data_IF_427909393590
#
_entry.id   IF_427909393590
#
_cell.length_a   1.000
_cell.length_b   1.000
_cell.length_c   1.000
_cell.angle_alpha   90.00
_cell.angle_beta   90.00
_cell.angle_gamma   90.00
#
_symmetry.space_group_name_H-M   'P 1'
#
loop_
_entity.id
_entity.type
_entity.pdbx_description
1 polymer ?
#
# COMPACT_ATOMS: atom_id res chain seq x y z
N UNK A 1 16.79 -5.66 6.95
CA UNK A 1 16.59 -4.84 7.78
C UNK A 1 16.63 -2.97 7.27
N UNK A 2 17.49 -3.00 5.94
CA UNK A 2 17.10 -1.90 5.19
C UNK A 2 16.05 -0.91 4.65
N UNK A 3 15.48 -1.64 3.93
CA UNK A 3 14.30 -0.87 3.23
C UNK A 3 13.13 -0.51 4.73
N UNK A 4 12.89 -1.07 5.72
CA UNK A 4 11.53 -1.03 6.07
C UNK A 4 12.06 0.44 7.30
N UNK A 5 13.30 0.84 7.37
CA UNK A 5 13.07 2.09 8.24
C UNK A 5 13.08 3.33 7.39
N UNK A 6 12.98 3.97 6.13
CA UNK A 6 12.76 4.58 5.28
C UNK A 6 11.18 4.68 5.23
N UNK A 7 11.03 3.12 5.11
CA UNK A 7 9.25 3.35 4.90
C UNK A 7 8.24 3.58 6.46
N UNK A 8 8.50 3.49 7.34
CA UNK A 8 7.85 4.19 8.95
C UNK A 8 8.17 5.47 8.90
N UNK A 9 8.26 6.43 8.07
CA UNK A 9 8.28 7.91 8.32
C UNK A 9 7.23 8.24 7.41
N UNK A 10 6.96 8.25 6.24
CA UNK A 10 5.55 8.16 5.48
C UNK A 10 4.18 8.70 5.96
N UNK A 11 3.53 9.72 6.43
CA UNK A 11 2.05 9.57 6.99
C UNK A 11 1.19 8.74 5.45
N UNK A 12 1.17 8.51 4.72
CA UNK A 12 0.50 7.92 3.61
C UNK A 12 0.06 6.57 3.69
N UNK A 13 1.91 6.04 4.35
CA UNK A 13 1.79 4.42 4.06
C UNK A 13 0.76 3.81 5.85
N UNK A 14 0.00 3.05 5.46
CA UNK A 14 -1.12 2.31 6.34
C UNK A 14 -0.66 0.67 6.94
N UNK A 15 -0.16 0.41 6.44
CA UNK A 15 0.43 -1.28 6.46
C UNK A 15 1.83 -1.26 6.12
N UNK A 16 2.92 -2.48 6.49
CA UNK A 16 4.20 -2.62 5.73
C UNK A 16 4.43 -4.42 6.37
N UNK A 17 4.06 -5.50 5.75
CA UNK A 17 4.43 -6.44 5.93
C UNK A 17 5.33 -6.76 5.12
N UNK A 18 6.32 -7.44 5.72
CA UNK A 18 6.94 -8.52 5.29
C UNK A 18 6.87 -9.81 4.64
N UNK A 19 6.74 -10.94 3.61
CA UNK A 19 6.40 -12.21 3.64
C UNK A 19 7.30 -12.52 3.57
N UNK A 20 6.91 -14.24 4.42
CA UNK A 20 7.64 -15.13 5.02
C UNK A 20 7.80 -15.85 3.77
N UNK A 21 9.11 -16.77 3.28
CA UNK A 21 9.66 -17.39 2.42
C UNK A 21 10.13 -16.95 0.80
N UNK A 22 10.04 -15.78 1.05
CA UNK A 22 10.04 -14.52 -0.48
C UNK A 22 10.34 -13.14 0.45
N UNK A 23 11.62 -12.62 -0.34
CA UNK A 23 12.57 -11.49 -0.02
C UNK A 23 11.85 -10.31 -0.17
N UNK A 24 10.48 -10.33 -0.32
CA UNK A 24 9.32 -9.14 -0.55
C UNK A 24 8.51 -8.59 0.72
N UNK A 25 8.03 -7.28 0.53
CA UNK A 25 7.40 -6.45 1.39
C UNK A 25 6.41 -6.21 0.72
N UNK A 26 5.36 -6.15 1.45
CA UNK A 26 3.72 -6.05 0.76
C UNK A 26 3.59 -4.39 1.58
N UNK A 27 3.38 -3.24 0.94
CA UNK A 27 2.89 -2.45 1.15
C UNK A 27 1.43 -1.59 1.05
N UNK A 28 0.79 -1.27 2.11
CA UNK A 28 -0.72 -0.37 2.19
C UNK A 28 -0.45 0.64 1.96
N UNK A 29 -0.64 2.02 1.00
CA UNK A 29 -0.56 3.63 0.80
C UNK A 29 -2.01 3.83 0.87
N UNK A 30 -2.26 4.97 1.72
CA UNK A 30 -4.20 5.86 1.08
C UNK A 30 -2.73 7.28 0.59
N UNK A 31 -3.20 6.98 -0.64
CA UNK A 31 -2.75 8.32 -1.32
C UNK A 31 -3.48 9.59 -1.81
N UNK A 32 -3.50 10.92 -1.96
CA UNK A 32 -4.57 11.38 -2.59
C UNK A 32 -5.05 11.60 -4.02
N UNK A 33 -3.83 11.36 -4.74
CA UNK A 33 -4.25 11.55 -6.11
C UNK A 33 -2.76 10.36 -6.80
N UNK A 34 -2.92 10.57 -8.04
CA UNK A 34 -2.38 9.21 -8.78
C UNK A 34 -0.47 10.14 -9.63
N UNK A 35 -0.64 11.45 -9.15
CA UNK A 35 0.77 11.83 -8.94
C UNK A 35 1.40 11.42 -7.88
N UNK A 36 0.67 11.66 -6.71
CA UNK A 36 1.55 10.84 -5.18
C UNK A 36 2.05 9.47 -5.42
N UNK A 37 1.14 8.66 -6.04
CA UNK A 37 1.57 7.38 -6.36
C UNK A 37 2.52 7.07 -7.29
N UNK A 38 2.71 8.21 -8.84
CA UNK A 38 3.92 8.18 -9.42
C UNK A 38 5.13 8.53 -8.64
N UNK A 39 5.00 9.64 -7.70
CA UNK A 39 6.35 9.80 -7.20
C UNK A 39 6.90 8.90 -5.85
N UNK A 40 5.69 8.25 -5.97
CA UNK A 40 6.07 7.16 -4.51
C UNK A 40 7.00 5.96 -4.92
N UNK A 41 6.25 5.69 -6.39
CA UNK A 41 7.08 4.47 -7.81
C UNK A 41 7.97 4.62 -7.77
N UNK A 42 8.47 6.32 -8.04
CA UNK A 42 10.06 6.36 -8.58
C UNK A 42 11.22 6.76 -7.49
N UNK A 43 10.33 6.64 -6.28
CA UNK A 43 11.75 6.31 -4.75
C UNK A 43 11.44 4.66 -4.95
N UNK A 44 10.72 3.78 -4.87
CA UNK A 44 10.52 2.40 -4.45
C UNK A 44 11.37 1.63 -6.03
N UNK A 45 11.23 2.37 -6.59
CA UNK A 45 12.62 1.95 -7.80
C UNK A 45 13.69 1.42 -7.58
N UNK A 46 13.91 2.63 -7.04
CA UNK A 46 15.50 2.51 -6.74
C UNK A 46 16.10 1.93 -5.38
N UNK A 47 15.17 1.28 -4.57
CA UNK A 47 14.93 0.25 -3.90
C UNK A 47 14.92 -1.64 -4.45
N UNK A 48 14.70 -1.31 -5.56
CA UNK A 48 14.36 -2.88 -5.99
C UNK A 48 13.10 -2.96 -7.20
N UNK A 49 12.75 -3.99 -7.81
CA UNK A 49 11.46 -4.21 -8.09
C UNK A 49 10.62 -3.97 -7.73
N UNK A 50 9.28 -3.26 -7.91
CA UNK A 50 8.00 -2.60 -7.55
C UNK A 50 6.86 -3.27 -8.43
N UNK A 51 6.06 -3.82 -7.60
CA UNK A 51 4.39 -4.51 -8.26
C UNK A 51 3.86 -3.50 -7.50
N UNK A 52 2.56 -2.97 -8.56
CA UNK A 52 1.46 -2.11 -7.80
C UNK A 52 0.34 -2.52 -8.22
N UNK A 53 -0.68 -2.31 -6.84
CA UNK A 53 -2.04 -2.64 -7.34
C UNK A 53 -2.77 -1.67 -6.46
N UNK A 54 -3.88 -1.60 -7.67
CA UNK A 54 -4.91 0.24 -7.08
C UNK A 54 -6.20 -0.96 -6.41
N UNK A 55 -6.49 -0.21 -5.33
CA UNK A 55 -7.48 -0.87 -4.61
C UNK A 55 -8.67 0.30 -5.29
N UNK A 56 -9.65 -0.36 -5.72
CA UNK A 56 -10.73 0.75 -6.35
C UNK A 56 -12.20 1.26 -5.42
N UNK A 57 -12.57 -0.37 -4.45
CA UNK A 57 -13.14 -0.11 -3.42
C UNK A 57 -12.55 -1.00 -2.21
N UNK A 58 -13.14 -1.00 -0.88
CA UNK A 58 -12.38 -1.68 0.41
C UNK A 58 -14.80 -2.04 0.83
N UNK A 59 -14.27 -3.13 1.18
CA UNK A 59 -15.09 -3.87 2.02
C UNK A 59 -15.75 -3.13 3.27
N UNK A 60 -16.73 -2.66 3.79
CA UNK A 60 -17.08 -2.11 4.73
C UNK A 60 -18.12 -2.84 5.71
N UNK A 61 -16.86 -3.44 6.56
CA UNK A 61 -17.64 -4.37 7.67
C UNK A 61 -18.66 -3.82 8.34
N UNK A 62 -18.87 -2.84 8.47
CA UNK A 62 -20.10 -2.51 9.49
C UNK A 62 -21.31 -2.24 8.84
N UNK A 63 -21.55 -1.91 7.28
CA UNK A 63 -22.71 -1.86 7.10
C UNK A 63 -23.26 -3.41 5.98
N UNK A 64 -23.93 -3.96 7.28
CA UNK A 64 -24.85 -4.84 6.94
C UNK A 64 -25.97 -4.65 5.43
N UNK A 65 -25.77 -5.16 3.96
CA UNK A 65 -26.56 -4.85 3.01
C UNK A 65 -28.23 -5.32 3.47
N UNK A 66 -28.61 -4.22 3.37
CA UNK A 66 -29.67 -3.65 3.63
C UNK A 66 -30.89 -3.66 2.56
N UNK A 67 -31.20 -4.49 2.16
CA UNK A 67 -32.27 -5.07 1.25
C UNK A 67 -33.42 -4.21 0.85
N UNK A 68 -33.55 -3.37 0.32
CA UNK A 68 -34.66 -1.97 0.04
C UNK A 68 -35.78 -3.22 -0.32
N UNK A 69 -36.40 -3.49 -0.12
CA UNK A 69 -37.75 -4.43 -1.18
C UNK A 69 -38.68 -3.12 -0.59
#
# INVERSE_FOLDING_TARGET
MIIAKPLQKSDSLSGCHRVVGNEYYILKAVLPSMQHLEGMMERFLQLGAVEVSIVLSTVVTDKAIQNQS
#
